data_IF_929973441004
#
_entry.id   IF_929973441004
#
_cell.length_a   1.000
_cell.length_b   1.000
_cell.length_c   1.000
_cell.angle_alpha   90.00
_cell.angle_beta   90.00
_cell.angle_gamma   90.00
#
_symmetry.space_group_name_H-M   'P 1'
#
loop_
_entity.id
_entity.type
_entity.pdbx_description
1 polymer ?
#
# COMPACT_ATOMS: atom_id res chain seq x y z
N UNK A 1 -6.58 -18.15 -33.15
CA UNK A 1 -5.69 -18.76 -33.29
C UNK A 1 -5.40 -19.86 -32.56
N UNK A 2 -5.67 -21.08 -32.53
CA UNK A 2 -5.46 -21.92 -31.63
C UNK A 2 -3.66 -22.10 -30.97
N UNK A 3 -2.65 -21.51 -31.85
CA UNK A 3 -1.24 -21.13 -31.28
C UNK A 3 -1.37 -20.16 -30.37
N UNK A 4 -2.28 -19.58 -29.56
CA UNK A 4 -1.96 -18.45 -28.39
C UNK A 4 -2.99 -18.94 -27.41
N UNK A 5 -3.40 -20.30 -27.66
CA UNK A 5 -3.96 -20.97 -26.36
C UNK A 5 -2.88 -21.59 -25.72
N UNK A 6 -2.99 -21.23 -24.23
CA UNK A 6 -1.78 -21.62 -23.53
C UNK A 6 -2.13 -22.68 -22.29
N UNK A 7 -3.37 -22.63 -22.06
CA UNK A 7 -4.62 -23.39 -21.48
C UNK A 7 -6.14 -23.44 -21.97
N UNK A 8 -6.38 -24.88 -22.07
CA UNK A 8 -7.65 -25.31 -22.56
C UNK A 8 -8.19 -25.94 -21.82
N UNK A 9 -9.08 -25.95 -21.08
CA UNK A 9 -10.21 -26.35 -20.01
C UNK A 9 -9.26 -27.12 -18.71
N UNK A 10 -8.39 -26.65 -18.53
CA UNK A 10 -7.19 -27.10 -17.37
C UNK A 10 -7.83 -25.88 -16.30
N UNK A 11 -8.65 -26.19 -15.46
CA UNK A 11 -9.55 -24.73 -14.58
C UNK A 11 -8.21 -24.34 -13.32
N UNK A 12 -7.62 -25.60 -13.13
CA UNK A 12 -6.82 -25.80 -11.71
C UNK A 12 -5.08 -24.50 -12.13
N UNK A 13 -4.74 -25.00 -13.21
CA UNK A 13 -3.76 -24.31 -13.70
C UNK A 13 -4.00 -23.17 -13.90
N UNK A 14 -5.15 -22.87 -15.15
CA UNK A 14 -5.54 -21.55 -14.90
C UNK A 14 -5.77 -20.70 -13.80
N UNK A 15 -6.27 -21.31 -12.68
CA UNK A 15 -6.57 -20.46 -11.51
C UNK A 15 -5.12 -20.49 -10.68
N UNK A 16 -4.50 -21.52 -10.47
CA UNK A 16 -2.80 -21.07 -10.06
C UNK A 16 -2.09 -20.37 -10.82
N UNK A 17 -1.96 -20.23 -12.24
CA UNK A 17 -1.59 -19.29 -12.77
C UNK A 17 -1.68 -17.50 -12.36
N UNK A 18 -3.22 -17.84 -12.68
CA UNK A 18 -3.80 -15.85 -12.36
C UNK A 18 -3.48 -15.86 -10.65
N UNK A 19 -3.49 -16.66 -10.18
CA UNK A 19 -3.18 -16.07 -8.74
C UNK A 19 -1.98 -15.78 -8.28
N UNK A 20 -1.22 -16.62 -8.75
CA UNK A 20 0.41 -16.00 -9.11
C UNK A 20 0.68 -15.04 -9.79
N UNK A 21 0.55 -14.54 -10.60
CA UNK A 21 0.59 -13.62 -11.55
C UNK A 21 0.13 -12.10 -10.52
N UNK A 22 -1.67 -12.49 -9.92
CA UNK A 22 -2.37 -11.38 -9.18
C UNK A 22 -0.76 -11.36 -7.95
N UNK A 23 -0.48 -12.21 -7.41
CA UNK A 23 0.59 -11.82 -5.91
C UNK A 23 1.23 -11.20 -6.16
N UNK A 24 1.69 -11.35 -7.37
CA UNK A 24 3.58 -10.78 -8.10
C UNK A 24 2.75 -8.96 -8.15
N UNK A 25 1.77 -8.93 -8.83
CA UNK A 25 1.33 -7.67 -9.11
C UNK A 25 1.09 -7.21 -8.05
N UNK A 26 0.05 -7.46 -7.24
CA UNK A 26 -0.14 -6.60 -5.60
C UNK A 26 1.14 -6.69 -4.95
N UNK A 27 1.81 -7.64 -4.91
CA UNK A 27 3.09 -7.53 -3.98
C UNK A 27 3.95 -5.95 -4.50
N UNK A 28 4.41 -5.99 -5.96
CA UNK A 28 4.81 -5.17 -7.05
C UNK A 28 4.06 -3.85 -6.47
N UNK A 29 2.59 -3.55 -6.18
CA UNK A 29 2.07 -2.26 -6.50
C UNK A 29 2.29 -1.86 -5.17
N UNK A 30 2.29 -2.20 -4.15
CA UNK A 30 2.42 -2.29 -2.56
C UNK A 30 3.95 -1.08 -2.63
N UNK A 31 4.78 -1.62 -3.21
CA UNK A 31 6.23 -1.13 -3.08
C UNK A 31 6.17 0.37 -4.26
N UNK A 32 5.18 0.42 -5.11
CA UNK A 32 5.77 1.43 -6.13
C UNK A 32 4.55 2.50 -5.19
N UNK A 33 3.95 2.05 -5.09
CA UNK A 33 2.70 3.52 -3.91
C UNK A 33 3.36 3.58 -2.35
N UNK A 34 4.31 3.00 -1.77
CA UNK A 34 4.87 3.45 -0.84
C UNK A 34 5.69 4.55 -1.24
N UNK A 35 6.44 4.69 -2.10
CA UNK A 35 7.10 5.59 -2.92
C UNK A 35 6.52 6.99 -3.34
N UNK A 36 5.07 6.30 -3.54
CA UNK A 36 4.06 7.61 -3.59
C UNK A 36 3.69 8.29 -2.27
N UNK A 37 3.54 7.83 -1.41
CA UNK A 37 3.33 8.01 -0.06
C UNK A 37 4.74 8.94 0.55
N UNK A 38 5.72 8.21 0.44
CA UNK A 38 6.85 9.17 0.65
C UNK A 38 6.26 10.65 0.01
N UNK A 39 6.46 10.64 -1.16
CA UNK A 39 6.18 11.90 -1.92
C UNK A 39 5.33 12.73 -1.37
N UNK A 40 3.92 12.71 -1.17
CA UNK A 40 2.75 13.16 -0.45
C UNK A 40 3.48 13.16 0.96
N UNK A 41 4.17 12.45 1.65
CA UNK A 41 4.52 13.07 3.13
C UNK A 41 5.64 14.48 2.87
N UNK A 42 6.59 13.90 2.10
CA UNK A 42 7.76 15.01 2.10
C UNK A 42 6.70 16.65 1.67
N UNK A 43 5.81 16.22 0.49
CA UNK A 43 5.98 17.16 -0.20
C UNK A 43 4.44 18.01 1.00
N UNK A 44 4.04 17.01 1.76
CA UNK A 44 3.16 18.32 2.89
C UNK A 44 3.75 18.49 4.04
N UNK A 45 5.08 18.34 4.07
CA UNK A 45 6.17 18.55 5.10
C UNK A 45 6.75 20.21 4.71
N UNK A 46 7.24 20.01 3.18
CA UNK A 46 7.38 21.49 2.63
C UNK A 46 6.43 22.46 2.64
N UNK A 47 5.10 21.81 1.92
CA UNK A 47 3.48 22.99 2.57
C UNK A 47 3.62 23.37 3.67
N UNK A 48 4.02 22.82 4.58
CA UNK A 48 3.72 23.14 5.83
C UNK A 48 4.53 24.18 6.33
N UNK A 49 5.93 24.25 5.59
CA UNK A 49 7.12 24.93 6.37
C UNK A 49 6.68 26.29 5.37
N UNK A 50 6.22 26.16 3.93
CA UNK A 50 6.21 27.27 3.21
C UNK A 50 4.91 28.21 3.70
N UNK A 51 3.96 27.40 4.38
CA UNK A 51 2.88 28.42 5.04
C UNK A 51 3.53 28.94 6.40
N UNK A 52 4.77 28.53 7.01
CA UNK A 52 4.86 29.56 8.31
C UNK A 52 4.39 28.25 9.37
N UNK A 53 4.22 27.09 9.03
CA UNK A 53 3.32 26.07 9.99
C UNK A 53 4.14 25.31 10.53
N UNK A 54 4.37 24.66 11.94
CA UNK A 54 5.37 23.69 12.47
C UNK A 54 4.45 22.32 12.35
N UNK A 55 4.59 21.22 11.48
CA UNK A 55 3.64 19.96 11.63
C UNK A 55 3.86 19.39 12.83
N UNK A 56 4.95 19.56 13.56
CA UNK A 56 5.10 19.15 15.11
C UNK A 56 4.52 19.90 16.34
N UNK A 57 4.32 21.30 15.99
CA UNK A 57 3.45 22.23 16.94
C UNK A 57 1.88 22.26 16.65
N UNK A 58 1.47 22.53 15.58
CA UNK A 58 0.13 22.44 15.04
C UNK A 58 -0.55 21.35 15.08
N UNK A 59 -1.42 21.03 15.98
CA UNK A 59 -2.19 19.67 16.22
C UNK A 59 -2.99 19.16 14.88
N UNK A 60 -3.68 19.72 14.04
CA UNK A 60 -4.18 19.34 13.16
C UNK A 60 -3.72 19.04 11.79
N UNK A 61 -2.12 19.56 11.78
CA UNK A 61 -1.19 19.21 10.46
C UNK A 61 -0.83 17.56 11.41
N UNK A 62 -0.32 17.96 12.39
CA UNK A 62 0.38 16.64 13.27
C UNK A 62 -0.70 15.73 12.92
N UNK A 63 -1.37 15.58 13.43
CA UNK A 63 -2.87 14.70 12.77
C UNK A 63 -3.17 14.30 11.67
N UNK A 64 -3.02 14.58 10.67
CA UNK A 64 -2.86 14.46 9.10
C UNK A 64 -1.62 14.15 9.12
N UNK A 65 -0.53 14.16 9.08
CA UNK A 65 1.00 13.67 8.98
C UNK A 65 1.38 12.28 9.50
N UNK A 66 0.57 12.04 10.52
CA UNK A 66 0.34 10.58 11.51
C UNK A 66 -0.12 9.48 10.27
N UNK A 67 -1.48 10.17 10.18
CA UNK A 67 -2.20 9.80 9.42
C UNK A 67 -1.82 9.19 7.85
N UNK A 68 -1.13 9.99 7.63
CA UNK A 68 -0.85 9.64 5.84
C UNK A 68 0.72 8.77 6.59
N UNK A 69 1.35 9.22 7.29
CA UNK A 69 2.43 7.88 7.50
C UNK A 69 2.07 6.75 7.68
N UNK A 70 1.06 6.55 9.05
CA UNK A 70 0.46 5.02 8.46
C UNK A 70 -0.69 4.79 8.02
N UNK A 71 -1.11 5.16 7.08
CA UNK A 71 -1.41 4.55 5.65
C UNK A 71 -0.15 3.78 4.98
N UNK A 72 0.61 4.57 4.55
CA UNK A 72 1.94 4.18 3.80
C UNK A 72 2.66 3.22 4.40
N UNK A 73 3.34 3.30 5.54
CA UNK A 73 3.77 2.18 6.14
C UNK A 73 2.97 1.56 6.23
N UNK A 74 1.53 1.09 6.59
CA UNK A 74 1.15 0.29 7.02
C UNK A 74 1.07 -0.46 6.21
N UNK A 75 0.72 -0.18 4.33
CA UNK A 75 0.55 -1.19 3.93
C UNK A 75 1.92 -1.91 3.24
N UNK A 76 2.89 -0.69 3.30
CA UNK A 76 4.35 -1.01 3.07
C UNK A 76 4.80 -2.41 3.90
N UNK A 77 4.67 -2.49 5.50
CA UNK A 77 4.79 -3.18 6.29
C UNK A 77 4.46 -4.76 5.57
N UNK A 78 2.80 -4.68 5.04
CA UNK A 78 2.19 -5.95 4.19
C UNK A 78 3.37 -6.40 3.30
N UNK A 79 3.88 -5.52 2.57
CA UNK A 79 5.12 -6.03 1.07
C UNK A 79 5.77 -6.52 2.10
N UNK A 80 7.12 -5.61 2.73
CA UNK A 80 7.69 -6.63 3.54
C UNK A 80 7.74 -7.75 4.07
N UNK A 81 6.08 -8.40 4.91
CA UNK A 81 5.65 -9.34 5.12
C UNK A 81 5.62 -10.22 3.89
N UNK A 82 4.99 -10.12 3.13
CA UNK A 82 5.06 -10.87 2.16
C UNK A 82 6.29 -11.28 1.13
N UNK A 83 7.21 -10.34 1.15
CA UNK A 83 8.54 -10.98 0.75
C UNK A 83 9.37 -11.72 2.12
N UNK A 84 9.33 -11.66 2.92
CA UNK A 84 9.94 -11.96 4.47
C UNK A 84 9.43 -13.52 4.17
N UNK A 85 7.92 -13.80 4.07
CA UNK A 85 7.18 -15.05 4.48
C UNK A 85 7.12 -15.77 3.20
N UNK A 86 7.33 -15.18 1.96
CA UNK A 86 7.31 -16.05 0.58
C UNK A 86 8.39 -17.11 0.45
N UNK A 87 8.05 -18.19 -0.78
CA UNK A 87 8.21 -19.19 -0.48
C UNK A 87 9.45 -19.54 -2.00
N UNK A 88 10.45 -20.40 -2.05
CA UNK A 88 10.36 -21.14 -3.36
C UNK A 88 9.32 -21.89 -4.14
N UNK A 89 9.37 -22.16 -5.16
CA UNK A 89 8.39 -23.36 -6.21
C UNK A 89 9.77 -24.29 -6.54
N UNK A 90 8.81 -25.10 -7.14
CA UNK A 90 10.17 -26.38 -7.12
C UNK A 90 10.86 -26.34 -8.38
N UNK A 91 10.30 -25.23 -9.30
CA UNK A 91 11.58 -24.83 -10.01
C UNK A 91 12.60 -23.39 -9.46
N UNK A 92 12.40 -23.31 -8.57
CA UNK A 92 13.56 -22.28 -8.03
C UNK A 92 13.32 -20.69 -7.81
N UNK A 93 11.44 -20.68 -8.51
CA UNK A 93 11.61 -19.29 -8.56
C UNK A 93 11.08 -18.95 -7.16
N UNK A 94 10.94 -17.67 -6.38
CA UNK A 94 10.26 -16.69 -5.21
C UNK A 94 9.03 -16.65 -5.98
N UNK A 95 8.29 -16.87 -4.79
CA UNK A 95 6.63 -16.19 -4.92
C UNK A 95 6.53 -15.80 -3.23
N UNK A 96 5.87 -14.49 -3.58
CA UNK A 96 5.61 -13.84 -2.25
C UNK A 96 4.87 -14.10 -1.59
N UNK A 97 4.54 -14.42 -0.44
CA UNK A 97 3.22 -14.42 0.35
C UNK A 97 1.92 -13.76 -0.23
N UNK A 98 0.97 -14.96 -0.26
CA UNK A 98 -0.24 -14.52 -0.64
C UNK A 98 -1.06 -13.76 -0.24
N UNK A 99 -1.38 -14.06 1.08
CA UNK A 99 -2.30 -13.43 2.39
C UNK A 99 -1.41 -11.69 2.34
N UNK A 100 -0.35 -12.08 2.94
CA UNK A 100 0.11 -10.38 3.16
C UNK A 100 -0.03 -9.18 1.94
N UNK A 101 0.14 -9.87 0.44
CA UNK A 101 0.47 -9.01 -0.33
C UNK A 101 -1.54 -8.83 -1.11
N UNK A 102 -2.34 -9.76 -0.61
CA UNK A 102 -3.58 -9.11 -0.70
C UNK A 102 -4.13 -8.29 0.26
N UNK A 103 -3.40 -8.60 1.57
CA UNK A 103 -3.65 -7.96 3.19
C UNK A 103 -3.63 -6.45 2.47
N UNK A 104 -2.60 -5.72 1.75
CA UNK A 104 -1.23 -4.82 1.86
C UNK A 104 -1.90 -4.07 0.29
N UNK A 105 -1.96 -4.67 -0.73
CA UNK A 105 -2.85 -3.82 -1.77
C UNK A 105 -4.37 -3.77 -1.51
N UNK A 106 -4.93 -4.24 -0.29
CA UNK A 106 -6.55 -3.88 0.22
C UNK A 106 -6.16 -2.85 1.02
N UNK A 107 -5.62 -3.21 1.66
CA UNK A 107 -5.31 -1.70 2.54
C UNK A 107 -5.20 -0.48 1.51
N UNK A 108 -4.09 -0.52 0.57
CA UNK A 108 -3.50 0.41 -0.22
C UNK A 108 -4.93 1.23 -1.70
N UNK A 109 -5.53 -0.11 -1.77
CA UNK A 109 -6.99 0.16 -2.51
C UNK A 109 -8.24 0.77 -2.05
N UNK A 110 -8.32 0.69 -0.50
CA UNK A 110 -8.87 1.51 0.70
C UNK A 110 -8.66 2.74 1.29
N UNK A 111 -7.68 3.01 1.07
CA UNK A 111 -7.27 4.27 1.60
C UNK A 111 -6.33 4.95 0.39
N UNK A 112 -6.22 5.13 -0.82
CA UNK A 112 -5.76 6.08 -2.11
C UNK A 112 -6.42 7.01 -1.56
N UNK A 113 -7.51 6.98 -1.73
CA UNK A 113 -8.08 8.36 -1.80
C UNK A 113 -7.90 8.95 -0.37
N UNK A 114 -8.25 8.79 0.31
CA UNK A 114 -7.41 9.49 1.97
C UNK A 114 -5.82 9.83 1.64
N UNK A 115 -4.95 9.19 1.14
CA UNK A 115 -3.77 9.98 1.23
C UNK A 115 -3.98 11.22 0.63
N UNK A 116 -4.89 11.11 -1.01
CA UNK A 116 -5.25 12.46 -1.45
C UNK A 116 -5.70 13.49 -0.51
N UNK A 117 -6.78 13.27 -0.37
CA UNK A 117 -7.55 14.25 0.81
C UNK A 117 -6.84 14.37 1.87
N UNK A 118 -5.75 14.01 2.59
CA UNK A 118 -4.68 14.07 3.90
C UNK A 118 -3.49 15.24 3.36
N UNK A 119 -3.21 14.98 1.50
CA UNK A 119 -2.44 15.60 0.94
C UNK A 119 -3.08 17.40 0.63
N UNK A 120 -3.85 17.02 0.17
CA UNK A 120 -4.72 17.96 0.11
C UNK A 120 -5.52 18.87 1.29
N UNK A 121 -5.73 18.36 2.12
CA UNK A 121 -5.60 19.23 3.57
C UNK A 121 -4.45 19.64 3.63
N UNK A 122 -2.98 19.33 3.98
CA UNK A 122 -2.51 19.65 4.52
C UNK A 122 -1.75 20.90 3.63
N UNK A 123 -1.72 20.86 2.14
CA UNK A 123 -1.86 21.99 1.30
C UNK A 123 -2.41 22.98 1.45
N UNK A 124 -3.80 23.08 2.01
CA UNK A 124 -4.87 24.21 2.60
C UNK A 124 -5.82 24.54 1.34
N UNK A 125 -5.62 23.78 0.35
CA UNK A 125 -6.63 24.30 -0.79
C UNK A 125 -6.13 24.98 -1.57
N UNK A 126 -4.62 25.24 -1.88
CA UNK A 126 -3.95 26.34 -2.84
C UNK A 126 -3.84 25.21 -4.01
N UNK A 127 -3.91 23.45 -4.40
CA UNK A 127 -3.76 22.54 -4.95
C UNK A 127 -4.47 23.38 -6.46
N UNK A 128 -6.14 24.22 -5.83
CA UNK A 128 -6.40 23.54 -7.26
C UNK A 128 -7.00 25.05 -7.49
N UNK A 129 -6.64 26.27 -6.20
CA UNK A 129 -6.84 27.61 -7.06
C UNK A 129 -5.27 28.69 -7.04
N UNK A 130 -4.08 27.95 -7.28
CA UNK A 130 -3.46 28.55 -7.64
C UNK A 130 -3.49 29.10 -9.10
N UNK A 131 -3.03 30.13 -9.31
CA UNK A 131 -3.34 30.49 -10.89
C UNK A 131 -2.22 29.37 -12.18
N UNK A 132 -2.42 29.43 -13.39
CA UNK A 132 -1.94 28.76 -14.32
C UNK A 132 -0.13 29.05 -14.22
N UNK A 133 0.96 28.59 -14.32
CA UNK A 133 2.00 28.66 -14.53
C UNK A 133 2.28 30.10 -15.49
N UNK A 134 1.50 30.10 -16.82
CA UNK A 134 1.59 31.56 -17.14
C UNK A 134 1.56 32.82 -16.46
N UNK A 135 1.18 32.63 -15.69
CA UNK A 135 0.98 33.95 -14.70
C UNK A 135 1.81 34.22 -13.71
N UNK A 136 2.41 33.33 -13.49
CA UNK A 136 4.21 33.64 -12.70
C UNK A 136 5.29 34.21 -13.72
N UNK A 137 4.91 34.94 -15.17
CA UNK A 137 6.21 35.26 -15.78
C UNK A 137 4.72 36.42 -16.43
N UNK A 138 3.84 36.64 -16.09
CA UNK A 138 3.02 37.73 -16.97
C UNK A 138 3.58 38.96 -15.80
N UNK A 139 3.95 39.72 -16.93
CA UNK A 139 4.30 41.40 -16.27
C UNK A 139 3.74 42.16 -15.81
N UNK A 140 2.32 41.74 -16.22
CA UNK A 140 0.82 42.58 -14.75
C UNK A 140 0.65 42.02 -13.79
N UNK A 141 0.66 40.66 -13.44
CA UNK A 141 -0.35 40.23 -12.52
C UNK A 141 1.39 38.96 -11.67
N UNK A 142 2.84 38.78 -11.85
CA UNK A 142 3.46 38.00 -11.42
C UNK A 142 3.66 39.03 -10.22
N UNK A 143 3.67 40.44 -10.01
CA UNK A 143 4.65 40.56 -8.83
C UNK A 143 3.66 41.01 -7.78
N UNK A 144 2.23 40.68 -7.84
CA UNK A 144 0.74 40.93 -7.11
C UNK A 144 0.65 39.25 -6.62
N UNK A 145 0.63 38.49 -7.93
CA UNK A 145 1.11 36.79 -7.23
C UNK A 145 2.56 36.46 -6.37
N UNK A 146 3.30 37.16 -6.72
CA UNK A 146 4.42 36.84 -5.49
C UNK A 146 3.95 37.35 -3.96
N UNK A 147 3.57 38.57 -4.19
CA UNK A 147 3.07 39.21 -2.70
C UNK A 147 1.77 38.46 -2.21
N UNK A 148 0.50 38.27 -2.48
CA UNK A 148 -0.39 37.82 -2.35
C UNK A 148 -0.24 36.35 -1.85
N UNK A 149 -0.17 35.51 -2.61
CA UNK A 149 0.37 34.35 -2.78
C UNK A 149 1.69 33.81 -1.95
N UNK A 150 2.57 34.55 -1.54
CA UNK A 150 3.09 34.18 -0.53
C UNK A 150 3.08 33.93 0.77
N UNK A 151 3.44 32.49 1.54
CA UNK A 151 2.97 31.90 3.00
C UNK A 151 3.94 33.16 3.89
N UNK A 152 4.74 31.69 4.34
CA UNK A 152 6.22 32.35 4.84
C UNK A 152 6.81 33.50 4.32
N UNK A 153 7.36 34.62 5.35
CA UNK A 153 7.96 35.66 4.72
C UNK A 153 9.36 35.04 3.93
N UNK A 154 9.72 34.21 4.70
CA UNK A 154 11.32 33.37 4.52
C UNK A 154 11.28 32.39 3.23
N UNK A 155 10.24 32.54 2.76
CA UNK A 155 9.96 31.13 1.70
C UNK A 155 9.75 31.55 0.37
N UNK A 156 10.57 31.95 -0.68
CA UNK A 156 9.99 32.40 -1.86
C UNK A 156 8.71 31.80 -2.24
N UNK A 157 7.68 32.70 -3.09
CA UNK A 157 6.41 32.53 -3.41
C UNK A 157 6.82 31.34 -5.03
N UNK A 158 7.45 31.53 -5.63
CA UNK A 158 7.98 30.33 -6.34
C UNK A 158 8.11 28.57 -5.43
N UNK A 159 8.48 28.88 -4.34
CA UNK A 159 8.78 27.51 -4.20
C UNK A 159 7.86 26.82 -3.46
N UNK A 160 6.66 27.78 -3.10
CA UNK A 160 5.59 26.98 -2.74
C UNK A 160 4.12 26.91 -3.70
N UNK A 161 4.47 27.99 -4.67
CA UNK A 161 3.72 27.58 -5.47
C UNK A 161 4.23 25.91 -6.70
N UNK A 162 5.54 25.75 -6.36
CA UNK A 162 6.18 24.78 -7.30
C UNK A 162 5.79 23.56 -6.36
N UNK A 163 5.71 23.25 -5.06
CA UNK A 163 5.28 21.97 -4.42
C UNK A 163 3.88 21.87 -4.08
N UNK A 164 2.84 23.06 -4.59
CA UNK A 164 1.33 22.99 -4.62
C UNK A 164 1.24 22.41 -5.57
N UNK A 165 1.46 22.62 -7.13
CA UNK A 165 1.74 21.96 -8.29
C UNK A 165 2.43 20.95 -7.97
N UNK A 166 2.76 20.00 -7.65
CA UNK A 166 3.76 19.00 -6.85
C UNK A 166 2.50 18.02 -6.59
N UNK A 167 1.90 18.63 -6.06
CA UNK A 167 0.88 17.67 -5.37
C UNK A 167 -0.95 17.88 -5.86
N UNK A 168 -0.76 18.93 -6.77
CA UNK A 168 -2.01 18.86 -7.94
C UNK A 168 -1.63 17.88 -8.52
N UNK A 169 -0.72 17.62 -9.12
CA UNK A 169 0.07 16.79 -10.42
C UNK A 169 0.09 15.19 -10.01
N UNK A 170 0.24 15.17 -8.67
CA UNK A 170 0.31 13.92 -7.92
C UNK A 170 -1.44 13.54 -7.61
N UNK A 171 -2.29 14.11 -7.49
CA UNK A 171 -3.28 14.15 -6.59
C UNK A 171 -4.92 14.70 -7.35
N UNK A 172 -4.86 15.58 -7.94
CA UNK A 172 -5.77 16.16 -9.00
C UNK A 172 -5.90 16.43 -10.08
N UNK A 173 -4.80 16.54 -10.70
CA UNK A 173 -4.34 16.30 -12.26
C UNK A 173 -5.00 14.81 -12.97
N UNK A 174 -5.21 14.95 -14.23
CA UNK A 174 -5.43 13.38 -15.07
C UNK A 174 -4.19 12.33 -15.16
N UNK A 175 -3.16 12.66 -14.25
CA UNK A 175 -2.13 11.55 -14.07
C UNK A 175 -2.31 11.39 -12.64
N UNK A 176 -3.00 12.16 -11.70
CA UNK A 176 -3.47 11.88 -10.19
C UNK A 176 -4.43 10.82 -10.35
N UNK A 177 -5.45 11.42 -11.15
CA UNK A 177 -6.79 10.61 -11.36
C UNK A 177 -6.36 9.12 -11.67
N UNK A 178 -5.84 9.01 -12.80
CA UNK A 178 -5.04 7.53 -13.70
C UNK A 178 -4.76 6.72 -12.36
N UNK A 179 -3.45 7.35 -11.34
CA UNK A 179 -2.92 6.63 -10.51
C UNK A 179 -3.61 6.16 -9.71
N UNK A 180 -5.04 7.20 -8.71
CA UNK A 180 -6.01 6.76 -8.15
C UNK A 180 -6.65 5.43 -8.38
N UNK A 181 -6.95 5.56 -10.07
CA UNK A 181 -7.94 4.60 -10.22
C UNK A 181 -6.95 3.11 -10.33
N UNK A 182 -5.73 3.07 -10.91
CA UNK A 182 -4.89 1.95 -11.08
C UNK A 182 -4.58 1.44 -9.26
N UNK A 183 -4.37 2.62 -8.62
CA UNK A 183 -4.22 1.92 -7.50
C UNK A 183 -5.39 0.84 -6.38
N UNK A 184 -6.62 1.90 -7.24
CA UNK A 184 -7.41 1.07 -6.60
C UNK A 184 -8.23 -0.39 -7.13
N UNK A 185 -7.87 -0.87 -8.24
CA UNK A 185 -8.28 -1.92 -9.28
C UNK A 185 -6.93 -2.19 -9.99
N UNK A 186 -5.64 -1.98 -9.98
CA UNK A 186 -5.16 -2.67 -10.72
C UNK A 186 -4.79 -3.86 -9.86
N UNK A 187 -4.18 -4.90 -10.92
CA UNK A 187 -4.25 -6.27 -9.98
C UNK A 187 -5.60 -7.22 -9.43
N UNK A 188 -6.97 -6.32 -10.02
CA UNK A 188 -8.13 -6.69 -9.86
C UNK A 188 -8.67 -6.36 -8.60
N UNK A 189 -10.13 -6.23 -8.44
CA UNK A 189 -10.72 -5.34 -7.36
C UNK A 189 -10.48 -5.99 -5.87
N UNK A 190 -11.01 -4.70 -5.34
CA UNK A 190 -10.91 -5.21 -3.80
C UNK A 190 -11.53 -6.81 -3.45
N UNK A 191 -13.17 -7.13 -3.83
CA UNK A 191 -13.44 -8.19 -3.51
C UNK A 191 -12.50 -9.41 -4.01
N UNK A 192 -12.06 -9.37 -5.35
CA UNK A 192 -10.62 -10.38 -5.69
C UNK A 192 -9.95 -10.56 -4.14
N UNK A 193 -9.20 -9.93 -3.76
CA UNK A 193 -8.14 -9.64 -2.72
C UNK A 193 -9.10 -10.10 -1.41
N UNK A 194 -9.99 -9.84 -0.98
CA UNK A 194 -10.87 -10.53 -0.12
C UNK A 194 -10.95 -11.88 -0.04
N UNK A 195 -11.73 -12.30 -1.13
CA UNK A 195 -11.91 -13.94 -1.63
C UNK A 195 -10.48 -14.72 -1.33
N UNK A 196 -9.33 -14.14 -2.13
CA UNK A 196 -8.07 -14.81 -1.90
C UNK A 196 -7.50 -14.54 -0.51
N UNK A 197 -7.55 -13.25 0.22
CA UNK A 197 -7.31 -13.69 1.72
C UNK A 197 -8.24 -14.80 2.51
N UNK A 198 -9.56 -14.53 2.21
CA UNK A 198 -10.17 -15.84 3.24
C UNK A 198 -9.46 -17.53 2.79
N UNK A 199 -9.52 -17.52 1.34
CA UNK A 199 -9.38 -19.17 0.82
C UNK A 199 -7.80 -19.25 1.35
N UNK A 200 -7.08 -18.36 1.59
CA UNK A 200 -6.14 -18.94 2.00
C UNK A 200 -5.65 -18.86 3.46
N UNK A 201 -6.32 -18.22 3.98
CA UNK A 201 -6.10 -18.22 5.53
C UNK A 201 -6.69 -18.86 6.36
N UNK A 202 -5.71 -19.59 7.32
CA UNK A 202 -6.19 -20.73 7.78
C UNK A 202 -6.86 -20.68 9.07
N UNK A 203 -8.06 -20.35 8.88
CA UNK A 203 -9.40 -20.35 10.08
C UNK A 203 -9.20 -21.18 10.84
N UNK A 204 -9.34 -22.38 10.58
CA UNK A 204 -9.37 -23.53 11.03
C UNK A 204 -8.17 -24.10 12.44
N UNK A 205 -7.33 -23.99 11.93
CA UNK A 205 -6.10 -23.83 12.62
C UNK A 205 -6.44 -22.81 13.79
N UNK A 206 -6.75 -21.54 13.59
CA UNK A 206 -7.61 -20.54 14.84
C UNK A 206 -8.61 -20.96 15.75
N UNK A 207 -9.24 -21.93 14.75
CA UNK A 207 -10.59 -21.96 15.46
C UNK A 207 -10.25 -23.27 16.67
N UNK A 208 -8.89 -24.42 16.39
CA UNK A 208 -8.15 -25.21 17.19
C UNK A 208 -7.63 -24.82 18.59
N UNK A 209 -6.62 -23.64 18.38
CA UNK A 209 -6.31 -22.77 19.15
C UNK A 209 -7.08 -22.57 20.01
N UNK A 210 -8.50 -22.22 19.59
CA UNK A 210 -9.81 -21.89 20.90
C UNK A 210 -9.80 -22.92 21.88
N UNK A 211 -10.32 -23.83 20.76
CA UNK A 211 -10.73 -25.10 21.19
C UNK A 211 -9.66 -25.66 22.33
N UNK A 212 -8.76 -25.76 22.26
CA UNK A 212 -7.53 -26.19 22.96
C UNK A 212 -6.82 -25.46 24.12
N UNK A 213 -7.70 -24.26 24.18
CA UNK A 213 -7.96 -23.37 25.43
C UNK A 213 -9.07 -23.83 26.04
N UNK A 214 -10.37 -24.02 25.84
CA UNK A 214 -11.44 -24.68 26.39
C UNK A 214 -11.11 -25.86 26.75
N UNK A 215 -10.30 -27.24 26.11
CA UNK A 215 -9.94 -28.18 26.27
C UNK A 215 -9.14 -28.30 27.82
N UNK A 216 -8.33 -27.74 27.69
CA UNK A 216 -7.68 -27.02 29.08
C UNK A 216 -8.09 -26.88 30.34
N UNK A 217 -9.32 -26.54 30.37
CA UNK A 217 -10.05 -26.24 31.58
C UNK A 217 -9.63 -25.02 31.66
N UNK A 218 -9.69 -24.31 30.45
CA UNK A 218 -10.27 -22.43 30.88
C UNK A 218 -9.02 -21.75 31.89
N UNK A 219 -8.01 -20.91 31.09
CA UNK A 219 -7.48 -20.01 31.99
C UNK A 219 -6.77 -20.05 33.51
N UNK A 220 -5.90 -21.02 33.52
CA UNK A 220 -5.26 -21.02 34.34
C UNK A 220 -4.17 -20.07 33.35
N UNK A 221 -4.78 -18.41 34.77
CA UNK A 221 -3.86 -17.68 33.84
C UNK A 221 -2.48 -17.42 34.13
N UNK A 222 -1.52 -17.68 33.69
CA UNK A 222 -0.42 -17.67 33.59
C UNK A 222 0.82 -18.57 32.58
N UNK A 223 0.11 -19.57 32.47
CA UNK A 223 0.90 -20.52 31.48
C UNK A 223 1.05 -20.19 29.78
N UNK A 224 1.50 -19.28 29.44
CA UNK A 224 1.21 -18.41 27.73
C UNK A 224 1.26 -19.66 26.69
N UNK A 225 0.02 -19.58 25.65
CA UNK A 225 0.00 -20.45 25.08
C UNK A 225 1.12 -20.01 23.64
N UNK A 226 2.18 -20.54 23.01
CA UNK A 226 3.50 -20.51 22.02
C UNK A 226 2.24 -20.56 20.95
N UNK A 227 2.06 -19.67 20.35
CA UNK A 227 1.39 -20.02 19.36
C UNK A 227 2.49 -19.58 18.09
N UNK A 228 2.98 -20.86 16.89
CA UNK A 228 4.38 -20.65 16.48
C UNK A 228 3.45 -20.38 15.27
N UNK A 229 3.50 -19.32 14.93
CA UNK A 229 3.79 -18.67 13.17
C UNK A 229 4.49 -19.53 12.71
N UNK A 230 4.55 -20.43 12.23
CA UNK A 230 5.07 -20.91 11.13
C UNK A 230 5.27 -20.34 9.90
N UNK A 231 6.69 -19.90 9.49
CA UNK A 231 6.33 -19.37 8.07
C UNK A 231 6.06 -20.49 7.24
N UNK A 232 4.81 -19.90 5.89
CA UNK A 232 4.46 -21.02 5.06
C UNK A 232 4.07 -22.25 5.05
N UNK A 233 3.07 -22.19 5.76
CA UNK A 233 1.85 -22.90 5.74
C UNK A 233 0.76 -22.37 4.62
N UNK A 234 1.06 -23.05 3.30
CA UNK A 234 0.33 -22.73 2.31
C UNK A 234 -1.16 -23.84 2.64
N UNK A 235 -2.51 -23.42 2.93
CA UNK A 235 -3.25 -24.50 3.28
C UNK A 235 -3.38 -25.12 1.67
N UNK A 236 -2.71 -26.41 1.31
CA UNK A 236 -2.85 -27.19 0.27
C UNK A 236 -3.66 -28.34 0.96
N UNK A 237 -4.69 -27.82 0.50
CA UNK A 237 -5.56 -28.95 0.14
C UNK A 237 -5.33 -29.33 -1.33
N UNK A 238 -4.62 -29.38 -2.30
CA UNK A 238 -3.98 -30.19 -3.17
C UNK A 238 -2.58 -30.14 -3.62
N UNK A 239 -1.82 -29.56 -2.69
CA UNK A 239 0.18 -29.95 -3.26
C UNK A 239 0.18 -31.28 -2.28
N UNK A 240 0.01 -32.70 -2.64
CA UNK A 240 0.49 -33.72 -2.75
C UNK A 240 2.06 -33.84 -3.78
N UNK A 241 3.10 -33.40 -2.82
CA UNK A 241 4.28 -33.40 -3.35
C UNK A 241 5.18 -33.86 -2.24
N UNK A 242 5.54 -35.30 -2.14
CA UNK A 242 6.03 -36.32 -1.65
C UNK A 242 7.70 -35.63 -1.71
N UNK A 243 8.48 -36.16 -0.67
CA UNK A 243 9.90 -35.67 -0.80
C UNK A 243 10.68 -34.90 0.56
N UNK A 244 10.30 -35.10 1.26
CA UNK A 244 11.72 -35.06 2.75
C UNK A 244 12.97 -36.00 2.33
N UNK A 245 13.39 -35.92 1.33
CA UNK A 245 15.19 -36.13 1.34
C UNK A 245 15.77 -35.55 3.25
N UNK A 246 15.54 -37.01 3.43
CA UNK A 246 16.39 -37.06 4.36
C UNK A 246 17.77 -36.92 4.71
N UNK A 247 18.57 -35.84 4.79
CA UNK A 247 19.50 -35.67 4.89
C UNK A 247 20.33 -36.90 5.65
N UNK A 248 21.36 -37.60 5.86
CA UNK A 248 21.86 -38.37 6.47
C UNK A 248 23.14 -37.71 6.98
N UNK A 249 24.16 -36.86 8.23
CA UNK A 249 25.28 -36.51 8.01
C UNK A 249 25.92 -37.92 7.83
N UNK A 250 27.37 -37.68 7.28
CA UNK A 250 28.24 -38.20 7.70
C UNK A 250 29.39 -37.29 7.46
#
# INVERSE_FOLDING_TARGET
PYDRVFIDGETDEAHLMTTNYATHHRHSCIGARAGFGDLLIGAGAMMAQANGLDYLKVPHLREKMVELIKITEGFYACGIASSTMGVHDAAGNFRPDQIYANIGKLLLANQIYDMHRLAHDVSGGLVVALPGPDEDHNPVTSAILSDVLRGHPDVPYEHRANVSRFIEDLTASETGGWYSVISLHGGGSPEAMKLEILRNYDIEARSDLVQALFDRGALEMGKGVKVDRQPGRCCAKGCQGDGLVSGKET
#
